data_IF_956115523058
#
_entry.id   IF_956115523058
#
_cell.length_a   1.000
_cell.length_b   1.000
_cell.length_c   1.000
_cell.angle_alpha   90.00
_cell.angle_beta   90.00
_cell.angle_gamma   90.00
#
_symmetry.space_group_name_H-M   'P 1'
#
loop_
_entity.id
_entity.type
_entity.pdbx_description
1 polymer ?
#
# COMPACT_ATOMS: atom_id res chain seq x y z
N UNK A 1 -8.64 18.15 23.09
CA UNK A 1 -7.85 16.88 22.17
C UNK A 1 -6.67 17.76 21.74
N UNK A 2 -5.59 16.90 22.34
CA UNK A 2 -3.68 17.42 21.89
C UNK A 2 -3.99 17.13 20.26
N UNK A 3 -3.71 18.16 19.50
CA UNK A 3 -3.37 18.32 18.19
C UNK A 3 -1.89 18.20 18.23
N UNK A 4 -1.05 16.97 17.24
CA UNK A 4 0.23 16.73 17.43
C UNK A 4 0.95 17.03 16.31
N UNK A 5 1.94 18.19 16.07
CA UNK A 5 2.51 18.59 14.86
C UNK A 5 3.36 18.23 15.25
N UNK A 6 4.33 16.99 14.09
CA UNK A 6 5.18 16.07 14.71
C UNK A 6 6.27 16.50 13.06
N UNK A 7 7.41 17.04 13.31
CA UNK A 7 8.31 17.40 12.46
C UNK A 7 10.02 16.82 13.19
N UNK A 8 9.93 16.02 11.92
CA UNK A 8 11.31 15.17 11.44
C UNK A 8 12.17 15.95 10.65
N UNK A 9 13.12 16.80 11.08
CA UNK A 9 14.05 17.80 10.68
C UNK A 9 15.47 17.66 10.87
N UNK A 10 15.96 17.06 9.79
CA UNK A 10 17.73 17.56 9.87
C UNK A 10 18.18 19.06 10.68
N UNK A 11 18.82 18.84 11.10
CA UNK A 11 18.97 20.38 12.25
C UNK A 11 18.84 21.81 11.49
N UNK A 12 19.77 21.98 10.35
CA UNK A 12 19.52 23.27 9.08
C UNK A 12 17.99 22.81 8.65
N UNK A 13 17.29 22.37 8.75
CA UNK A 13 15.67 22.49 8.22
C UNK A 13 15.24 23.30 9.48
N UNK A 14 15.48 22.76 10.94
CA UNK A 14 14.72 23.80 12.39
C UNK A 14 14.58 24.97 11.83
N UNK A 15 15.87 25.92 11.90
CA UNK A 15 16.10 27.12 11.58
C UNK A 15 15.42 28.00 10.33
N UNK A 16 14.84 27.12 9.50
CA UNK A 16 14.20 27.35 8.32
C UNK A 16 12.46 27.26 8.64
N UNK A 17 12.07 26.23 9.71
CA UNK A 17 10.65 26.33 10.26
C UNK A 17 9.90 27.38 10.81
N UNK A 18 10.69 27.97 11.97
CA UNK A 18 10.92 29.24 13.00
C UNK A 18 10.43 30.14 12.62
N UNK A 19 10.93 30.45 11.40
CA UNK A 19 10.94 32.23 11.53
C UNK A 19 9.13 32.58 10.71
N UNK A 20 8.33 31.85 10.08
CA UNK A 20 7.18 31.86 9.22
C UNK A 20 5.97 30.93 9.44
N UNK A 21 6.56 30.10 9.46
CA UNK A 21 4.93 28.37 9.23
C UNK A 21 4.77 28.55 10.91
N UNK A 22 5.53 27.99 11.79
CA UNK A 22 5.24 27.97 12.99
C UNK A 22 4.06 28.95 13.98
N UNK A 23 4.13 29.81 13.57
CA UNK A 23 2.80 30.83 13.85
C UNK A 23 1.55 30.51 13.40
N UNK A 24 1.82 30.05 12.09
CA UNK A 24 0.37 29.95 11.62
C UNK A 24 -0.47 28.57 11.77
N UNK A 25 0.90 27.50 12.09
CA UNK A 25 0.26 26.64 12.83
C UNK A 25 0.11 26.57 14.38
N UNK A 26 0.49 27.43 14.65
CA UNK A 26 0.62 27.70 16.07
C UNK A 26 -0.84 28.19 16.79
N UNK A 27 -1.99 28.51 16.12
CA UNK A 27 -3.19 29.28 16.01
C UNK A 27 -3.90 27.90 17.47
N UNK A 28 -4.26 28.56 18.94
CA UNK A 28 -4.74 27.26 19.51
C UNK A 28 -3.67 25.86 20.06
N UNK A 29 -2.42 25.74 19.49
CA UNK A 29 -2.46 24.08 19.56
C UNK A 29 -1.06 23.85 20.38
N UNK A 30 -0.68 22.51 21.34
CA UNK A 30 0.25 21.83 21.88
C UNK A 30 1.42 21.57 20.53
N UNK A 31 2.10 22.00 20.41
CA UNK A 31 3.08 21.49 19.19
C UNK A 31 4.31 20.27 20.04
N UNK A 32 4.22 18.97 19.57
CA UNK A 32 5.58 17.93 20.45
C UNK A 32 6.18 18.43 19.25
N UNK A 33 7.29 18.76 19.30
CA UNK A 33 8.82 18.80 18.14
C UNK A 33 9.22 17.66 19.25
N UNK A 34 9.79 16.80 18.52
CA UNK A 34 10.68 15.25 18.31
C UNK A 34 12.07 15.45 18.02
N UNK A 35 13.02 15.74 18.79
CA UNK A 35 14.19 15.63 17.86
C UNK A 35 14.89 13.88 17.69
N UNK A 36 15.06 13.32 17.25
CA UNK A 36 16.12 11.95 17.70
C UNK A 36 17.29 12.32 18.01
N UNK A 37 17.14 11.66 19.14
CA UNK A 37 18.44 11.29 20.13
C UNK A 37 19.44 9.76 18.87
N UNK A 38 20.21 11.01 18.26
CA UNK A 38 21.66 9.99 18.09
C UNK A 38 22.14 8.96 18.88
N UNK A 39 21.93 7.96 18.71
CA UNK A 39 22.86 6.94 19.50
C UNK A 39 23.07 5.49 18.16
N UNK A 40 23.90 5.62 17.82
CA UNK A 40 24.21 4.81 16.62
C UNK A 40 24.11 2.85 17.24
N UNK A 41 23.38 2.38 16.73
CA UNK A 41 23.63 0.75 17.35
C UNK A 41 22.26 -0.04 16.32
N UNK A 42 23.62 -0.89 15.56
CA UNK A 42 22.46 -2.27 14.88
C UNK A 42 21.79 -2.35 13.82
N UNK A 43 22.31 -2.27 12.54
CA UNK A 43 21.45 -2.95 11.46
C UNK A 43 21.78 -3.97 10.96
N UNK A 44 22.83 -4.44 11.20
CA UNK A 44 23.49 -5.88 11.11
C UNK A 44 22.64 -7.55 11.47
N UNK A 45 21.19 -7.41 12.03
CA UNK A 45 20.58 -8.37 12.88
C UNK A 45 19.36 -9.11 11.74
N UNK A 46 19.38 -8.42 10.61
CA UNK A 46 18.54 -8.67 9.73
C UNK A 46 18.51 -10.02 8.76
N UNK A 47 20.44 -9.81 7.96
CA UNK A 47 20.33 -10.64 6.98
C UNK A 47 21.10 -11.75 7.59
N UNK A 48 21.63 -12.47 9.22
CA UNK A 48 21.70 -13.18 9.51
C UNK A 48 20.92 -14.11 10.00
N UNK A 49 19.47 -13.79 10.16
CA UNK A 49 18.40 -14.35 10.67
C UNK A 49 17.34 -15.06 9.54
N UNK A 50 17.47 -14.93 8.14
CA UNK A 50 17.04 -15.82 6.94
C UNK A 50 18.00 -16.57 6.68
N UNK A 51 19.55 -16.64 7.28
CA UNK A 51 20.72 -17.44 6.38
C UNK A 51 20.51 -18.79 7.64
N UNK A 52 20.60 -18.10 8.74
CA UNK A 52 20.54 -19.60 9.51
C UNK A 52 18.87 -20.32 9.72
N UNK A 53 18.15 -19.88 9.17
CA UNK A 53 16.45 -20.40 9.27
C UNK A 53 16.60 -21.49 7.93
N UNK A 54 17.36 -21.02 7.01
CA UNK A 54 17.64 -22.20 5.58
C UNK A 54 18.16 -22.77 5.81
N UNK A 55 19.39 -22.49 7.01
CA UNK A 55 20.88 -23.65 7.35
C UNK A 55 19.83 -24.76 8.09
N UNK A 56 19.33 -24.24 8.86
CA UNK A 56 18.61 -24.88 10.04
C UNK A 56 17.41 -25.92 9.32
N UNK A 57 16.56 -25.69 8.00
CA UNK A 57 15.72 -26.58 7.27
C UNK A 57 16.48 -27.65 6.38
N UNK A 58 17.92 -27.57 5.89
CA UNK A 58 18.74 -28.31 5.50
C UNK A 58 19.33 -29.64 6.03
N UNK A 59 19.69 -29.15 7.27
CA UNK A 59 20.11 -30.17 8.59
C UNK A 59 19.16 -30.84 9.02
N UNK A 60 17.23 -30.39 8.98
CA UNK A 60 16.56 -31.46 9.57
C UNK A 60 16.29 -32.43 8.88
N UNK A 61 16.11 -32.28 7.24
CA UNK A 61 16.23 -33.51 6.07
C UNK A 61 17.55 -34.17 5.88
N UNK A 62 18.45 -33.85 6.28
CA UNK A 62 19.52 -34.93 6.17
C UNK A 62 19.76 -36.29 7.53
N UNK A 63 19.08 -35.78 8.72
CA UNK A 63 19.27 -36.79 9.89
C UNK A 63 17.53 -37.41 10.07
N UNK A 64 17.18 -38.01 9.46
CA UNK A 64 15.87 -38.82 9.39
C UNK A 64 16.32 -40.36 10.01
N UNK A 65 17.14 -40.43 10.88
CA UNK A 65 17.40 -41.80 11.68
C UNK A 65 16.57 -41.80 12.14
N UNK A 66 15.88 -43.20 11.64
CA UNK A 66 14.40 -43.93 12.26
C UNK A 66 14.76 -43.69 13.97
N UNK A 67 14.27 -43.52 14.84
CA UNK A 67 13.67 -43.48 15.92
C UNK A 67 12.94 -44.39 16.47
N UNK A 68 13.39 -46.01 16.55
CA UNK A 68 12.15 -46.55 16.79
C UNK A 68 12.06 -46.62 18.45
N UNK A 69 10.86 -45.49 18.62
CA UNK A 69 10.16 -45.38 19.48
C UNK A 69 9.64 -46.85 20.11
N UNK A 70 10.04 -47.32 21.21
CA UNK A 70 9.56 -48.89 21.69
C UNK A 70 7.83 -48.62 21.80
N UNK A 71 7.36 -49.73 21.22
CA UNK A 71 6.00 -49.93 20.61
C UNK A 71 4.97 -50.28 22.46
N UNK A 72 5.27 -49.41 23.50
CA UNK A 72 4.40 -50.23 24.89
C UNK A 72 4.41 -48.62 25.58
N UNK A 73 3.64 -47.25 24.86
CA UNK A 73 3.04 -46.64 25.57
C UNK A 73 1.82 -45.73 24.77
N UNK A 74 0.97 -46.52 23.92
CA UNK A 74 0.33 -46.09 23.20
C UNK A 74 -1.12 -46.14 23.48
N UNK A 75 -1.43 -45.68 24.48
CA UNK A 75 -2.82 -45.70 24.80
C UNK A 75 -2.80 -45.31 26.42
N UNK A 76 -3.16 -43.90 26.25
CA UNK A 76 -3.65 -43.00 27.14
C UNK A 76 -4.02 -41.58 26.47
N UNK A 77 -3.08 -40.98 25.21
CA UNK A 77 -3.33 -40.21 24.98
C UNK A 77 -4.60 -39.78 24.47
N UNK A 78 -5.33 -38.80 25.18
CA UNK A 78 -6.79 -38.46 24.93
C UNK A 78 -7.05 -37.63 23.81
N UNK A 79 -8.03 -37.13 23.49
CA UNK A 79 -7.95 -36.65 22.24
C UNK A 79 -7.09 -35.27 22.33
N UNK A 80 -6.27 -34.76 21.34
CA UNK A 80 -5.57 -33.58 21.21
C UNK A 80 -6.46 -32.58 21.49
N UNK A 81 -6.03 -31.21 22.48
CA UNK A 81 -6.67 -30.07 22.83
C UNK A 81 -7.21 -29.98 22.13
N UNK A 82 -6.86 -29.70 20.75
CA UNK A 82 -7.79 -28.99 19.33
C UNK A 82 -8.74 -29.41 18.83
N UNK A 83 -9.05 -30.94 19.08
CA UNK A 83 -10.16 -32.23 18.91
C UNK A 83 -11.31 -31.48 19.93
N UNK A 84 -10.81 -31.03 20.81
CA UNK A 84 -12.27 -30.58 22.14
C UNK A 84 -12.34 -29.09 22.55
N UNK A 85 -12.01 -28.19 20.71
CA UNK A 85 -12.31 -26.90 20.48
C UNK A 85 -13.68 -26.94 19.86
N UNK A 86 -14.70 -26.44 20.39
CA UNK A 86 -15.93 -26.42 19.24
C UNK A 86 -15.50 -26.04 18.02
N UNK A 87 -15.95 -26.24 16.87
CA UNK A 87 -15.55 -26.16 15.42
C UNK A 87 -15.87 -24.32 15.01
N UNK A 88 -17.00 -23.86 15.61
CA UNK A 88 -17.34 -22.64 15.42
C UNK A 88 -16.19 -22.21 16.01
N UNK A 89 -15.78 -21.91 17.32
CA UNK A 89 -14.41 -21.28 17.81
C UNK A 89 -13.33 -21.63 17.01
N UNK A 90 -13.01 -22.93 16.83
CA UNK A 90 -11.87 -22.84 15.57
C UNK A 90 -11.71 -22.45 14.72
N UNK A 91 -13.24 -22.43 13.59
CA UNK A 91 -13.47 -21.93 12.78
C UNK A 91 -13.11 -19.72 12.98
N UNK A 92 -13.60 -19.42 13.94
CA UNK A 92 -13.24 -18.15 14.77
C UNK A 92 -11.94 -17.97 14.72
N UNK A 93 -11.19 -18.61 15.34
CA UNK A 93 -9.68 -18.40 15.57
C UNK A 93 -8.66 -18.64 13.91
N UNK A 94 -9.59 -19.05 13.10
CA UNK A 94 -8.88 -19.26 11.58
C UNK A 94 -9.10 -17.76 11.29
N UNK A 95 -10.04 -17.57 10.90
CA UNK A 95 -10.51 -16.16 10.48
C UNK A 95 -9.31 -14.97 10.98
N UNK A 96 -9.47 -14.84 12.42
CA UNK A 96 -8.62 -14.06 12.72
C UNK A 96 -6.83 -13.99 12.26
N UNK A 97 -6.91 -15.30 12.13
CA UNK A 97 -5.78 -15.50 11.50
C UNK A 97 -5.14 -15.77 9.81
N UNK A 98 -6.25 -14.95 8.91
CA UNK A 98 -6.77 -14.86 8.12
C UNK A 98 -6.26 -13.46 7.61
N UNK A 99 -6.99 -12.82 8.88
CA UNK A 99 -7.59 -11.38 8.55
C UNK A 99 -6.35 -10.33 8.87
N UNK A 100 -5.82 -9.96 7.46
CA UNK A 100 -4.65 -8.82 7.01
C UNK A 100 -3.91 -8.04 8.12
N UNK A 101 -5.61 -6.93 8.76
CA UNK A 101 -5.60 -6.04 9.28
C UNK A 101 -5.16 -6.44 11.29
N UNK A 102 -5.17 -7.86 11.37
CA UNK A 102 -4.73 -8.04 13.27
C UNK A 102 -3.29 -8.93 12.66
N UNK A 103 -2.66 -8.94 11.48
CA UNK A 103 -1.63 -10.18 11.33
C UNK A 103 -1.02 -9.58 10.73
N UNK A 104 -0.50 -8.60 9.81
CA UNK A 104 0.24 -8.31 8.43
C UNK A 104 1.22 -8.31 7.80
N UNK A 105 2.22 -9.56 9.14
CA UNK A 105 3.35 -10.27 8.39
C UNK A 105 2.79 -11.85 8.56
N UNK A 106 1.77 -12.31 9.18
CA UNK A 106 1.29 -13.81 9.24
C UNK A 106 -0.07 -14.27 8.62
N UNK A 107 -0.21 -13.81 7.49
CA UNK A 107 -1.50 -14.24 6.58
C UNK A 107 -1.36 -15.95 6.78
N UNK A 108 -2.14 -16.58 7.38
CA UNK A 108 -2.38 -18.29 6.83
C UNK A 108 -3.32 -18.09 6.51
N UNK A 109 -2.97 -19.11 4.42
CA UNK A 109 -3.76 -19.03 3.72
C UNK A 109 -5.25 -20.04 4.56
N UNK A 110 -6.22 -20.27 3.81
CA UNK A 110 -7.22 -21.32 3.85
C UNK A 110 -6.48 -22.92 3.56
N UNK A 111 -5.75 -22.36 2.41
CA UNK A 111 -4.85 -23.89 1.56
C UNK A 111 -3.68 -24.22 3.01
N UNK A 112 -3.15 -23.31 3.98
CA UNK A 112 -2.43 -23.29 4.78
C UNK A 112 -3.02 -24.32 5.98
N UNK A 113 -4.00 -23.51 6.46
CA UNK A 113 -4.83 -23.96 7.30
C UNK A 113 -5.41 -25.48 7.16
N UNK A 114 -5.33 -25.66 6.23
CA UNK A 114 -5.83 -26.92 5.49
C UNK A 114 -5.49 -28.36 5.52
N UNK A 115 -4.40 -27.97 5.61
CA UNK A 115 -3.07 -28.90 5.41
C UNK A 115 -2.69 -29.97 7.06
N UNK A 116 -3.04 -28.72 7.98
CA UNK A 116 -2.62 -29.44 9.28
C UNK A 116 -3.06 -30.67 10.23
N UNK A 117 -4.57 -31.15 10.23
CA UNK A 117 -4.86 -31.97 10.27
C UNK A 117 -6.44 -31.92 9.69
N UNK A 118 -7.29 -33.53 9.87
CA UNK A 118 -8.21 -33.86 9.42
C UNK A 118 -9.68 -32.89 10.08
N UNK A 119 -9.47 -33.07 10.90
CA UNK A 119 -10.31 -31.34 11.81
C UNK A 119 -10.51 -30.34 10.93
N UNK A 120 -9.08 -29.71 10.96
CA UNK A 120 -9.17 -28.39 10.51
C UNK A 120 -9.03 -28.54 9.24
N UNK A 121 -9.27 -29.23 8.71
CA UNK A 121 -9.51 -29.23 6.85
C UNK A 121 -10.89 -29.39 6.51
N UNK A 122 -11.43 -29.91 7.65
CA UNK A 122 -13.50 -30.12 7.79
C UNK A 122 -13.81 -28.66 7.78
N UNK A 123 -13.08 -28.01 9.41
CA UNK A 123 -13.77 -27.02 9.38
C UNK A 123 -13.23 -25.89 8.33
N UNK A 124 -12.52 -25.63 7.82
CA UNK A 124 -11.72 -24.92 6.82
C UNK A 124 -12.84 -25.12 5.62
N UNK A 125 -13.06 -26.13 5.10
CA UNK A 125 -13.46 -26.48 4.31
C UNK A 125 -15.36 -26.35 4.36
N UNK A 126 -16.25 -26.07 5.56
CA UNK A 126 -17.20 -25.84 5.79
C UNK A 126 -17.42 -24.15 6.06
N UNK A 127 -16.36 -23.46 6.31
CA UNK A 127 -16.68 -22.49 5.85
C UNK A 127 -16.02 -21.25 4.94
N UNK A 128 -17.45 -20.77 4.11
CA UNK A 128 -17.16 -19.76 3.38
C UNK A 128 -16.24 -18.41 3.61
N UNK A 129 -16.04 -18.44 4.89
CA UNK A 129 -15.56 -16.56 5.08
C UNK A 129 -13.99 -16.96 5.19
N UNK A 130 -13.13 -18.06 5.28
CA UNK A 130 -11.97 -18.18 4.97
C UNK A 130 -11.46 -18.57 3.46
N UNK A 131 -12.74 -18.38 2.59
CA UNK A 131 -12.32 -18.34 0.97
C UNK A 131 -12.91 -17.25 0.62
N UNK A 132 -13.27 -16.37 1.08
CA UNK A 132 -13.76 -15.03 0.27
C UNK A 132 -12.41 -14.08 0.20
N UNK A 133 -11.21 -14.42 0.52
CA UNK A 133 -10.28 -13.54 0.30
C UNK A 133 -8.82 -14.23 0.58
N UNK A 134 -7.96 -14.46 -0.92
CA UNK A 134 -6.98 -14.95 -1.26
C UNK A 134 -6.35 -14.14 -2.40
N UNK A 135 -4.80 -14.74 -2.12
CA UNK A 135 -4.06 -14.36 -3.22
C UNK A 135 -3.70 -15.63 -4.09
N UNK A 136 -3.30 -15.31 -5.50
CA UNK A 136 -3.45 -16.32 -6.91
C UNK A 136 -1.92 -15.65 -7.21
N UNK A 137 -1.09 -16.84 -7.01
CA UNK A 137 0.30 -16.82 -8.09
C UNK A 137 0.37 -17.44 -9.11
N UNK A 138 -0.31 -16.82 -9.80
CA UNK A 138 -0.05 -17.01 -11.40
C UNK A 138 1.48 -17.43 -12.36
N UNK A 139 1.55 -18.38 -11.90
CA UNK A 139 2.87 -19.10 -12.34
C UNK A 139 2.72 -19.78 -13.20
N UNK A 140 3.94 -20.47 -14.58
CA UNK A 140 3.87 -21.19 -15.82
C UNK A 140 3.89 -23.00 -14.78
N UNK A 141 2.50 -23.73 -15.25
CA UNK A 141 2.90 -25.18 -15.02
C UNK A 141 2.00 -25.28 -13.80
N UNK A 142 1.46 -24.53 -12.95
CA UNK A 142 0.81 -24.79 -11.47
C UNK A 142 -0.55 -24.29 -11.48
N UNK A 143 -1.22 -25.41 -10.35
CA UNK A 143 -2.61 -25.67 -10.64
C UNK A 143 -3.46 -24.33 -10.41
N UNK A 144 -2.40 -23.23 -10.93
CA UNK A 144 -3.36 -22.02 -9.97
C UNK A 144 -5.28 -21.95 -10.79
N UNK A 145 -5.47 -22.43 -11.80
CA UNK A 145 -6.93 -22.74 -12.19
C UNK A 145 -8.00 -23.51 -11.18
N UNK A 146 -7.51 -24.45 -10.95
CA UNK A 146 -7.78 -25.39 -10.09
C UNK A 146 -8.32 -24.63 -8.15
N UNK A 147 -7.36 -23.68 -8.32
CA UNK A 147 -7.59 -22.12 -7.37
C UNK A 147 -8.70 -21.33 -6.96
N UNK A 148 -8.50 -21.03 -8.28
CA UNK A 148 -10.00 -20.31 -9.09
C UNK A 148 -11.05 -20.55 -8.44
N UNK A 149 -11.26 -22.39 -9.19
CA UNK A 149 -12.41 -22.83 -9.16
C UNK A 149 -12.86 -23.60 -7.93
N UNK A 150 -11.65 -23.48 -6.96
CA UNK A 150 -12.35 -24.04 -5.70
C UNK A 150 -12.85 -22.72 -5.01
N UNK A 151 -11.81 -21.55 -4.92
CA UNK A 151 -12.27 -20.15 -4.67
C UNK A 151 -14.13 -20.04 -4.74
N UNK A 152 -13.94 -20.40 -6.22
CA UNK A 152 -15.58 -19.89 -6.50
C UNK A 152 -16.31 -21.02 -5.59
N UNK A 153 -16.02 -22.55 -5.87
CA UNK A 153 -17.04 -23.08 -5.18
C UNK A 153 -17.04 -22.86 -3.51
N UNK A 154 -15.99 -22.52 -3.07
CA UNK A 154 -15.94 -22.94 -1.27
C UNK A 154 -16.33 -21.54 -0.84
N UNK A 155 -16.13 -20.12 -1.33
CA UNK A 155 -16.90 -18.84 -0.99
C UNK A 155 -18.71 -18.61 -0.64
N UNK A 156 -18.93 -19.86 -1.56
CA UNK A 156 -20.37 -19.44 -1.49
C UNK A 156 -21.18 -18.06 -2.67
N UNK A 157 -21.73 -17.51 -2.04
CA UNK A 157 -22.38 -16.29 -2.56
C UNK A 157 -21.65 -15.01 -1.75
N UNK A 158 -20.58 -15.15 -0.70
CA UNK A 158 -20.07 -14.18 -0.33
C UNK A 158 -19.21 -13.41 -1.30
N UNK A 159 -19.17 -11.38 -0.99
CA UNK A 159 -18.16 -10.62 -1.92
C UNK A 159 -16.64 -11.40 -1.58
N UNK A 160 -16.13 -11.46 -2.68
CA UNK A 160 -14.66 -12.14 -2.85
C UNK A 160 -13.66 -10.62 -3.08
N UNK A 161 -12.31 -10.75 -1.88
CA UNK A 161 -11.38 -10.20 -2.30
C UNK A 161 -10.21 -11.01 -2.75
N UNK A 162 -9.75 -10.65 -4.19
CA UNK A 162 -8.59 -11.28 -4.57
C UNK A 162 -7.85 -10.47 -5.34
N UNK A 163 -6.55 -11.19 -5.04
CA UNK A 163 -5.22 -10.57 -5.21
C UNK A 163 -4.52 -11.41 -6.50
N UNK A 164 -4.34 -11.09 -7.68
CA UNK A 164 -4.10 -11.99 -9.29
C UNK A 164 -2.25 -11.05 -9.09
N UNK A 165 -1.33 -12.09 -9.28
CA UNK A 165 -0.09 -11.71 -9.05
C UNK A 165 0.41 -12.91 -9.92
N UNK A 166 1.36 -12.22 -11.15
CA UNK A 166 2.14 -12.69 -12.48
C UNK A 166 3.18 -12.98 -11.96
N UNK A 167 3.82 -14.18 -11.79
CA UNK A 167 5.35 -14.76 -11.87
C UNK A 167 5.75 -14.77 -13.51
N UNK A 168 6.74 -13.95 -14.11
CA UNK A 168 6.59 -14.05 -15.47
C UNK A 168 8.19 -15.48 -15.45
N UNK A 169 8.24 -16.53 -16.47
CA UNK A 169 8.55 -17.08 -16.96
C UNK A 169 9.74 -16.64 -18.24
N UNK A 170 10.74 -16.99 -18.87
CA UNK A 170 11.33 -16.52 -20.21
C UNK A 170 10.44 -17.34 -20.88
N UNK A 171 10.19 -16.98 -21.82
CA UNK A 171 9.28 -17.43 -22.66
C UNK A 171 7.62 -17.29 -23.14
N UNK A 172 7.28 -16.42 -22.24
CA UNK A 172 6.03 -16.14 -21.67
C UNK A 172 4.91 -15.99 -22.64
N UNK A 173 5.07 -15.23 -24.04
CA UNK A 173 4.15 -15.13 -24.91
C UNK A 173 2.85 -16.12 -25.13
N UNK A 174 3.15 -17.21 -25.09
CA UNK A 174 2.38 -18.41 -25.31
C UNK A 174 1.43 -18.56 -24.57
N UNK A 175 2.29 -18.34 -23.15
CA UNK A 175 1.20 -18.49 -21.74
C UNK A 175 -0.04 -17.53 -21.36
N UNK A 176 0.48 -16.33 -21.80
CA UNK A 176 -0.32 -14.78 -21.67
C UNK A 176 -1.91 -15.23 -22.56
N UNK A 177 -1.72 -16.07 -24.10
CA UNK A 177 -2.88 -15.97 -24.43
C UNK A 177 -4.30 -17.48 -23.57
N UNK A 178 -3.30 -18.46 -23.16
CA UNK A 178 -3.70 -19.58 -21.76
C UNK A 178 -4.33 -19.28 -20.69
N UNK A 179 -3.93 -17.72 -20.20
CA UNK A 179 -4.55 -17.02 -19.46
C UNK A 179 -5.74 -16.27 -19.50
N UNK A 180 -5.73 -15.52 -20.78
CA UNK A 180 -6.96 -14.56 -21.11
C UNK A 180 -7.72 -15.67 -21.59
N UNK A 181 -7.62 -16.52 -21.79
CA UNK A 181 -9.37 -17.74 -22.46
C UNK A 181 -9.70 -18.12 -21.10
N UNK A 182 -8.61 -18.40 -20.20
CA UNK A 182 -9.05 -18.95 -19.09
C UNK A 182 -10.23 -18.30 -17.93
N UNK A 183 -9.42 -16.85 -17.97
CA UNK A 183 -10.14 -15.83 -17.05
C UNK A 183 -11.44 -15.35 -17.85
N UNK A 184 -10.96 -14.96 -19.31
CA UNK A 184 -12.53 -14.69 -20.27
C UNK A 184 -13.70 -15.47 -19.60
N UNK A 185 -13.48 -16.97 -19.42
CA UNK A 185 -14.40 -18.07 -19.14
C UNK A 185 -15.43 -17.99 -17.75
N UNK A 186 -14.00 -17.39 -17.08
CA UNK A 186 -14.50 -17.36 -15.71
C UNK A 186 -14.63 -16.37 -14.63
N UNK A 187 -14.44 -15.08 -15.73
CA UNK A 187 -14.92 -13.35 -15.25
C UNK A 187 -16.42 -13.42 -15.12
N UNK A 188 -17.37 -13.80 -15.59
CA UNK A 188 -18.72 -13.85 -15.51
C UNK A 188 -19.68 -14.44 -14.00
N UNK A 189 -18.54 -15.52 -14.08
CA UNK A 189 -18.82 -16.32 -13.20
C UNK A 189 -18.75 -15.78 -11.35
N UNK A 190 -17.53 -14.82 -11.59
CA UNK A 190 -16.82 -14.47 -10.06
C UNK A 190 -17.03 -13.19 -9.94
N UNK A 191 -16.55 -12.13 -10.88
CA UNK A 191 -16.48 -10.77 -11.25
C UNK A 191 -18.06 -10.38 -10.21
N UNK A 192 -19.20 -10.87 -10.44
CA UNK A 192 -20.45 -9.77 -9.82
C UNK A 192 -19.77 -9.90 -8.33
N UNK A 193 -19.31 -10.60 -7.69
CA UNK A 193 -18.91 -10.86 -6.70
C UNK A 193 -17.88 -10.54 -5.93
N UNK A 194 -17.00 -9.62 -6.57
CA UNK A 194 -15.63 -8.91 -6.50
C UNK A 194 -16.26 -7.90 -5.77
N UNK A 195 -15.60 -7.75 -4.19
CA UNK A 195 -15.40 -6.33 -4.20
C UNK A 195 -14.06 -5.85 -3.76
N UNK A 196 -13.07 -6.33 -3.57
CA UNK A 196 -11.60 -5.97 -3.32
C UNK A 196 -10.74 -7.03 -4.21
N UNK A 197 -9.95 -5.83 -5.60
CA UNK A 197 -9.11 -6.61 -6.98
C UNK A 197 -8.29 -5.99 -6.59
N UNK A 198 -7.34 -6.79 -6.83
CA UNK A 198 -5.37 -6.02 -6.62
C UNK A 198 -4.92 -6.97 -8.07
N UNK A 199 -4.32 -6.42 -9.03
CA UNK A 199 -3.84 -6.81 -9.79
C UNK A 199 -2.53 -6.70 -10.67
N UNK A 200 -1.35 -7.63 -9.79
CA UNK A 200 -0.16 -7.55 -10.21
C UNK A 200 -0.04 -8.46 -11.45
N UNK A 201 -0.48 -8.63 -12.85
CA UNK A 201 -0.47 -8.85 -13.98
C UNK A 201 -0.18 -7.85 -14.93
N UNK A 202 0.06 -8.74 -16.19
CA UNK A 202 0.16 -8.22 -17.42
C UNK A 202 -0.66 -7.05 -17.92
N UNK A 203 -0.54 -6.03 -18.92
CA UNK A 203 -1.82 -5.22 -18.83
C UNK A 203 -2.72 -5.50 -19.77
N UNK A 204 -2.38 -6.57 -20.55
CA UNK A 204 -3.51 -7.17 -21.72
C UNK A 204 -4.27 -7.98 -20.45
N UNK A 205 -3.73 -8.21 -19.55
CA UNK A 205 -5.29 -9.39 -18.68
C UNK A 205 -5.73 -8.27 -18.04
N UNK A 206 -5.29 -7.06 -17.25
CA UNK A 206 -5.98 -5.73 -16.80
C UNK A 206 -6.90 -5.24 -17.69
N UNK A 207 -6.91 -5.19 -18.88
CA UNK A 207 -7.49 -4.66 -20.11
C UNK A 207 -8.79 -5.55 -20.11
N UNK A 208 -8.72 -7.06 -20.14
CA UNK A 208 -9.36 -7.91 -20.51
C UNK A 208 -10.38 -8.53 -19.27
N UNK A 209 -9.90 -7.87 -18.00
CA UNK A 209 -10.74 -7.88 -17.09
C UNK A 209 -11.52 -6.53 -16.97
N UNK A 210 -11.23 -5.89 -16.48
CA UNK A 210 -11.87 -4.11 -16.63
C UNK A 210 -13.06 -3.93 -17.47
N UNK A 211 -12.46 -4.13 -18.96
CA UNK A 211 -13.71 -4.35 -19.80
C UNK A 211 -14.61 -5.30 -19.82
N UNK A 212 -14.61 -6.51 -19.72
CA UNK A 212 -15.19 -7.90 -19.86
C UNK A 212 -16.19 -7.96 -18.81
N UNK A 213 -15.35 -7.81 -17.40
CA UNK A 213 -16.05 -8.24 -16.14
C UNK A 213 -17.41 -6.94 -15.71
N UNK A 214 -18.38 -8.15 -15.08
CA UNK A 214 -19.08 -6.76 -14.37
C UNK A 214 -18.64 -6.75 -12.80
N UNK A 215 -18.41 -5.18 -12.63
CA UNK A 215 -18.14 -5.37 -11.22
C UNK A 215 -18.89 -4.34 -10.57
N UNK A 216 -20.27 -5.05 -10.51
CA UNK A 216 -21.15 -4.34 -9.84
C UNK A 216 -20.76 -3.63 -8.13
N UNK A 217 -20.13 -4.63 -7.73
CA UNK A 217 -19.81 -4.62 -5.89
C UNK A 217 -18.26 -3.99 -5.62
N UNK A 218 -17.71 -3.59 -6.69
CA UNK A 218 -16.11 -3.38 -6.27
C UNK A 218 -16.24 -1.90 -5.86
N UNK A 219 -15.62 -1.85 -4.43
CA UNK A 219 -15.19 -0.76 -4.34
C UNK A 219 -14.05 -0.43 -3.80
N UNK A 220 -12.98 -1.75 -4.17
CA UNK A 220 -11.21 -1.33 -3.94
C UNK A 220 -10.98 -2.11 -5.28
N UNK A 221 -9.93 -1.26 -5.83
CA UNK A 221 -9.01 -1.37 -7.08
C UNK A 221 -7.68 -1.15 -6.77
N UNK A 222 -6.94 -2.22 -6.88
CA UNK A 222 -5.20 -1.83 -7.00
C UNK A 222 -4.82 -2.30 -8.12
N UNK A 223 -4.07 -1.84 -8.74
CA UNK A 223 -3.46 -2.40 -10.50
C UNK A 223 -1.63 -1.73 -9.94
N UNK A 224 -0.83 -2.72 -10.36
CA UNK A 224 0.46 -3.51 -10.26
C UNK A 224 1.77 -3.37 -11.39
N UNK A 225 1.01 -3.27 -12.48
CA UNK A 225 1.41 -3.89 -14.00
C UNK A 225 3.09 -3.12 -14.44
N UNK A 226 4.05 -3.80 -14.24
CA UNK A 226 5.46 -3.44 -14.18
C UNK A 226 5.46 -2.73 -16.18
N UNK A 227 5.10 -3.20 -16.98
CA UNK A 227 4.95 -3.01 -18.24
C UNK A 227 5.43 -1.55 -18.31
N UNK A 228 6.48 -1.40 -19.32
CA UNK A 228 7.05 0.06 -19.47
C UNK A 228 6.46 0.88 -20.83
N UNK A 229 4.85 0.19 -21.65
CA UNK A 229 4.07 1.31 -22.64
C UNK A 229 2.94 1.25 -22.40
N UNK A 230 2.08 2.19 -22.02
CA UNK A 230 0.81 2.07 -22.31
C UNK A 230 0.48 1.60 -23.98
N UNK A 231 -0.35 0.18 -23.93
CA UNK A 231 -0.82 0.20 -24.89
C UNK A 231 -1.38 0.37 -25.73
N UNK A 232 -1.52 1.71 -26.86
CA UNK A 232 -2.33 2.27 -27.42
C UNK A 232 -3.42 1.89 -27.84
N UNK A 233 -4.58 1.90 -27.06
CA UNK A 233 -6.21 1.62 -26.70
C UNK A 233 -6.27 2.62 -26.12
N UNK A 234 -7.67 3.00 -26.61
CA UNK A 234 -8.09 3.59 -25.89
C UNK A 234 -8.78 2.97 -24.34
N UNK A 235 -7.99 3.18 -22.84
CA UNK A 235 -8.74 2.16 -21.92
C UNK A 235 -9.79 2.39 -21.39
N UNK A 236 -10.66 1.44 -21.83
CA UNK A 236 -11.83 0.96 -20.46
C UNK A 236 -12.64 1.54 -19.81
N UNK A 237 -13.57 2.55 -20.41
CA UNK A 237 -15.09 3.32 -19.43
C UNK A 237 -14.94 2.03 -18.47
N UNK A 238 -14.76 2.66 -17.23
CA UNK A 238 -14.73 1.79 -15.98
C UNK A 238 -16.72 1.63 -15.87
N UNK A 239 -17.31 2.07 -16.22
CA UNK A 239 -18.26 2.73 -16.03
C UNK A 239 -19.68 1.72 -15.53
N UNK A 240 -19.05 0.21 -15.49
CA UNK A 240 -19.64 -0.88 -14.06
C UNK A 240 -19.14 -1.63 -13.07
N UNK A 241 -18.45 -0.36 -12.68
CA UNK A 241 -18.27 -0.14 -11.59
C UNK A 241 -18.65 0.88 -10.16
N UNK A 242 -19.96 0.84 -10.51
CA UNK A 242 -20.56 2.46 -9.59
C UNK A 242 -20.37 3.04 -8.08
N UNK A 243 -19.66 1.36 -7.64
CA UNK A 243 -19.44 1.34 -6.20
C UNK A 243 -17.85 1.45 -6.29
N UNK A 244 -17.05 1.95 -6.80
CA UNK A 244 -15.79 1.94 -6.72
C UNK A 244 -15.12 3.48 -5.71
N UNK A 245 -14.48 3.31 -4.49
CA UNK A 245 -14.04 3.88 -3.72
C UNK A 245 -12.60 4.25 -3.74
N UNK A 246 -11.97 3.35 -3.65
CA UNK A 246 -10.63 3.07 -3.31
C UNK A 246 -10.00 2.53 -5.06
N UNK A 247 -8.96 3.66 -5.22
CA UNK A 247 -8.15 3.70 -6.52
C UNK A 247 -6.57 3.57 -6.17
N UNK A 248 -5.94 2.62 -6.59
CA UNK A 248 -4.01 2.09 -6.43
C UNK A 248 -3.75 1.79 -7.30
N UNK A 249 -2.81 2.90 -7.61
CA UNK A 249 -1.50 2.23 -8.98
C UNK A 249 -0.36 2.45 -7.85
N UNK A 250 0.07 0.91 -7.70
CA UNK A 250 1.35 0.14 -7.13
C UNK A 250 2.46 0.10 -7.72
N UNK A 251 2.34 0.51 -8.95
CA UNK A 251 3.34 0.31 -9.92
C UNK A 251 3.78 2.00 -10.41
N UNK A 252 5.25 2.04 -10.38
CA UNK A 252 5.47 3.16 -11.13
C UNK A 252 5.36 3.96 -12.19
N UNK A 253 5.15 2.84 -13.18
CA UNK A 253 4.89 3.05 -14.67
C UNK A 253 3.41 3.22 -15.01
N UNK A 254 2.71 2.95 -13.94
CA UNK A 254 1.00 3.13 -14.25
C UNK A 254 0.68 4.36 -13.91
N UNK A 255 0.69 4.93 -14.94
CA UNK A 255 -0.05 6.48 -15.01
C UNK A 255 -1.47 6.55 -15.08
N UNK A 256 -2.02 7.38 -13.63
CA UNK A 256 -3.04 7.14 -13.87
C UNK A 256 -4.56 8.06 -14.57
N UNK A 257 -3.42 9.03 -15.45
CA UNK A 257 -4.23 9.82 -16.53
C UNK A 257 -4.54 9.41 -17.57
N UNK A 258 -4.20 8.14 -17.68
CA UNK A 258 -4.16 7.45 -18.94
C UNK A 258 -5.66 5.75 -18.57
N UNK A 259 -6.03 6.10 -18.08
CA UNK A 259 -7.46 5.59 -17.34
C UNK A 259 -8.55 6.32 -17.32
N UNK A 260 -9.42 5.71 -18.32
CA UNK A 260 -10.88 6.05 -18.31
C UNK A 260 -11.77 5.82 -16.71
N UNK A 261 -11.51 6.15 -16.09
CA UNK A 261 -12.27 5.76 -14.20
C UNK A 261 -13.31 6.43 -13.58
N UNK A 262 -13.90 6.33 -13.41
CA UNK A 262 -14.86 6.71 -12.72
C UNK A 262 -14.24 7.34 -11.58
N UNK A 263 -13.92 8.69 -11.35
CA UNK A 263 -12.78 9.72 -10.55
C UNK A 263 -13.73 10.16 -9.86
N UNK A 264 -14.84 10.95 -10.24
CA UNK A 264 -16.21 11.89 -9.53
C UNK A 264 -15.94 11.20 -8.08
N UNK A 265 -16.30 9.33 -8.37
CA UNK A 265 -17.31 8.90 -7.06
C UNK A 265 -15.81 8.56 -5.92
N UNK A 266 -14.62 8.03 -6.61
CA UNK A 266 -13.56 8.20 -5.45
C UNK A 266 -13.26 8.97 -4.50
N UNK A 267 -13.26 8.41 -3.32
CA UNK A 267 -12.97 8.96 -1.83
C UNK A 267 -11.43 8.47 -1.37
N UNK A 268 -11.02 7.82 -2.35
CA UNK A 268 -9.51 7.24 -2.08
C UNK A 268 -8.73 7.13 -3.10
N UNK A 269 -7.65 7.86 -3.06
CA UNK A 269 -6.66 7.69 -4.46
C UNK A 269 -4.87 7.53 -3.88
N UNK A 270 -4.36 6.35 -4.65
CA UNK A 270 -2.89 6.06 -4.08
C UNK A 270 -2.41 6.13 -5.22
N UNK A 271 -1.05 6.92 -5.33
CA UNK A 271 -0.69 6.76 -7.11
C UNK A 271 0.86 6.41 -6.63
N UNK A 272 1.90 5.78 -7.00
CA UNK A 272 3.12 5.23 -7.01
C UNK A 272 3.64 5.87 -8.43
N UNK A 273 2.85 6.47 -9.02
CA UNK A 273 3.26 6.67 -10.14
C UNK A 273 3.47 8.00 -10.58
N UNK A 274 4.57 8.36 -10.96
CA UNK A 274 5.42 9.27 -11.55
C UNK A 274 4.57 10.52 -11.96
N UNK A 275 4.22 11.32 -11.35
CA UNK A 275 3.44 12.25 -11.81
C UNK A 275 3.91 14.11 -12.36
N UNK A 276 3.95 14.54 -13.16
CA UNK A 276 4.18 15.89 -13.12
C UNK A 276 3.62 16.82 -11.98
N UNK A 277 3.55 17.81 -12.05
CA UNK A 277 2.57 18.57 -11.24
C UNK A 277 1.54 19.43 -11.56
N UNK A 278 1.26 19.41 -13.13
CA UNK A 278 -0.13 19.84 -13.85
C UNK A 278 -0.54 18.79 -14.09
N UNK A 279 -0.20 16.96 -13.95
CA UNK A 279 -0.98 16.18 -13.90
C UNK A 279 -1.47 15.78 -13.03
N UNK A 280 -0.63 16.01 -11.48
CA UNK A 280 -1.38 15.48 -10.19
C UNK A 280 -2.69 16.41 -9.98
N UNK A 281 -2.73 18.12 -10.74
CA UNK A 281 -3.53 19.13 -10.69
C UNK A 281 -4.90 18.07 -11.58
N UNK A 282 -4.17 17.87 -12.57
CA UNK A 282 -5.83 17.67 -13.15
C UNK A 282 -5.94 16.34 -13.15
N UNK A 283 -5.20 15.27 -12.24
CA UNK A 283 -6.07 14.36 -11.56
C UNK A 283 -6.77 14.28 -10.65
N UNK A 284 -6.39 15.74 -9.62
CA UNK A 284 -7.40 15.90 -8.51
C UNK A 284 -8.59 16.68 -8.65
N UNK A 285 -8.20 17.49 -10.13
CA UNK A 285 -9.50 17.79 -9.88
C UNK A 285 -10.83 17.43 -10.89
N UNK A 286 -10.69 16.00 -11.41
CA UNK A 286 -11.22 15.08 -11.38
C UNK A 286 -12.02 14.10 -10.41
N UNK A 287 -11.53 14.57 -9.35
CA UNK A 287 -11.82 14.02 -8.31
C UNK A 287 -12.49 14.80 -6.51
N UNK A 288 -13.74 15.49 -7.16
CA UNK A 288 -14.09 16.20 -6.27
C UNK A 288 -14.67 15.74 -4.84
N UNK A 289 -14.80 14.15 -4.76
CA UNK A 289 -14.93 13.49 -3.65
C UNK A 289 -13.95 13.02 -2.81
N UNK A 290 -13.24 13.04 -3.16
CA UNK A 290 -11.47 12.51 -2.50
C UNK A 290 -11.32 12.98 -0.89
N UNK A 291 -10.96 11.90 -0.02
CA UNK A 291 -10.57 12.31 1.51
C UNK A 291 -9.94 11.87 1.60
N UNK A 292 -9.11 11.08 0.77
CA UNK A 292 -7.63 10.97 1.29
C UNK A 292 -6.95 10.65 -0.26
N UNK A 293 -5.66 11.12 -0.25
CA UNK A 293 -4.67 11.24 -1.51
C UNK A 293 -3.01 10.89 -1.15
N UNK A 294 -3.20 9.94 -1.74
CA UNK A 294 -1.59 9.59 -2.16
C UNK A 294 -1.12 10.08 -3.26
N UNK A 295 0.13 10.86 -3.62
CA UNK A 295 0.85 10.86 -5.07
C UNK A 295 2.04 10.69 -4.72
N UNK A 296 3.04 10.63 -6.00
CA UNK A 296 3.95 10.86 -6.08
C UNK A 296 4.16 11.92 -7.67
N UNK A 297 5.20 13.11 -6.76
CA UNK A 297 4.90 13.72 -8.27
C UNK A 297 6.70 14.59 -8.34
N UNK A 298 7.20 14.16 -9.35
CA UNK A 298 8.65 14.70 -9.99
C UNK A 298 8.57 16.12 -10.91
N UNK A 299 9.61 16.91 -10.87
CA UNK A 299 9.74 17.69 -11.64
C UNK A 299 9.71 16.93 -13.29
N UNK A 300 8.85 17.35 -13.59
CA UNK A 300 8.72 16.98 -15.36
C UNK A 300 10.30 17.82 -16.36
N UNK A 301 11.13 16.83 -16.73
CA UNK A 301 12.10 17.45 -17.45
C UNK A 301 11.87 18.11 -18.77
N UNK A 302 10.32 17.41 -19.21
CA UNK A 302 10.51 17.37 -21.03
C UNK A 302 8.82 17.87 -21.22
N UNK A 303 8.37 18.07 -20.10
CA UNK A 303 6.52 18.88 -20.50
C UNK A 303 6.57 20.54 -20.65
N UNK A 304 6.37 20.52 -21.80
CA UNK A 304 6.04 22.38 -22.27
C UNK A 304 4.56 21.96 -22.56
N UNK A 305 3.79 21.98 -21.26
CA UNK A 305 2.58 22.17 -21.26
C UNK A 305 2.12 23.59 -21.18
N UNK A 306 1.73 24.35 -22.47
CA UNK A 306 1.23 25.88 -21.90
C UNK A 306 0.19 25.70 -20.84
N UNK A 307 0.46 25.83 -19.32
CA UNK A 307 -0.61 25.95 -18.71
C UNK A 307 -1.16 27.11 -18.54
N UNK A 308 -2.86 27.25 -18.86
CA UNK A 308 -3.82 27.89 -17.74
C UNK A 308 -3.18 28.36 -16.69
N UNK A 309 -2.75 28.74 -16.27
CA UNK A 309 -2.28 29.42 -14.78
C UNK A 309 -3.19 29.56 -13.93
N UNK A 310 -4.08 30.22 -14.34
CA UNK A 310 -4.64 30.85 -13.44
C UNK A 310 -6.38 30.57 -12.93
N UNK A 311 -6.54 28.84 -13.63
CA UNK A 311 -7.67 27.62 -12.91
C UNK A 311 -7.39 27.29 -11.60
N UNK A 312 -8.21 27.69 -10.48
CA UNK A 312 -7.94 27.18 -9.12
C UNK A 312 -9.06 25.88 -9.23
N UNK A 313 -7.98 24.51 -8.89
CA UNK A 313 -9.03 23.56 -8.26
C UNK A 313 -9.19 23.34 -6.80
N UNK A 314 -10.52 23.14 -6.80
CA UNK A 314 -11.02 22.74 -5.36
C UNK A 314 -11.12 21.46 -5.27
N UNK A 315 -10.34 20.73 -4.58
CA UNK A 315 -10.72 19.79 -3.65
C UNK A 315 -11.47 19.36 -2.67
N UNK A 316 -12.89 19.85 -2.55
CA UNK A 316 -13.26 20.20 -1.09
C UNK A 316 -13.75 18.86 0.00
N UNK A 317 -13.50 18.17 -0.38
CA UNK A 317 -14.09 16.67 1.08
C UNK A 317 -12.05 16.35 1.35
N UNK A 318 -11.34 16.91 0.70
CA UNK A 318 -9.66 16.08 0.91
C UNK A 318 -9.07 16.55 2.61
N UNK A 319 -9.24 15.56 2.67
CA UNK A 319 -9.09 15.33 4.46
C UNK A 319 -7.19 14.72 5.13
N UNK A 320 -7.10 14.30 3.89
CA UNK A 320 -5.83 13.65 4.22
C UNK A 320 -5.24 13.51 2.96
N UNK A 321 -3.67 14.55 2.75
CA UNK A 321 -2.71 14.31 1.64
C UNK A 321 -1.46 13.95 1.48
N UNK A 322 -1.01 12.95 1.25
CA UNK A 322 0.66 12.76 1.39
C UNK A 322 0.97 12.77 -0.22
N UNK A 323 2.01 13.60 -0.47
CA UNK A 323 3.00 14.15 -1.34
C UNK A 323 4.68 12.99 -1.20
N UNK A 324 4.76 11.83 -2.19
CA UNK A 324 6.19 11.97 -2.24
C UNK A 324 6.92 12.73 -3.23
N UNK A 325 7.84 13.81 -3.52
CA UNK A 325 8.16 14.49 -3.53
C UNK A 325 9.55 13.46 -4.49
N UNK A 326 9.65 14.02 -5.59
CA UNK A 326 10.96 13.35 -6.72
C UNK A 326 11.87 14.70 -7.57
N UNK A 327 13.34 14.53 -7.67
CA UNK A 327 13.62 15.54 -8.69
C UNK A 327 13.59 16.62 -8.59
N UNK A 328 14.41 17.04 -7.61
CA UNK A 328 14.49 18.52 -6.95
C UNK A 328 15.27 19.53 -8.37
N UNK A 329 15.48 18.95 -9.46
CA UNK A 329 16.21 20.36 -10.25
C UNK A 329 15.20 21.08 -10.59
N UNK A 330 13.92 21.04 -10.68
CA UNK A 330 13.03 22.75 -10.85
C UNK A 330 11.96 22.51 -9.46
N UNK A 331 12.39 23.07 -8.22
CA UNK A 331 11.04 23.26 -6.95
C UNK A 331 10.15 24.15 -7.66
N UNK A 332 9.97 25.03 -8.64
CA UNK A 332 9.10 25.44 -8.86
C UNK A 332 8.56 25.10 -9.15
N UNK A 333 8.22 24.39 -10.36
CA UNK A 333 7.53 23.67 -11.33
C UNK A 333 7.03 22.43 -10.24
N UNK A 334 8.04 21.72 -9.82
CA UNK A 334 7.43 20.65 -8.36
C UNK A 334 6.33 21.29 -7.74
N UNK A 335 6.46 22.79 -6.85
CA UNK A 335 5.27 22.96 -6.22
C UNK A 335 4.65 24.26 -7.01
N UNK A 336 4.59 24.25 -8.49
CA UNK A 336 3.53 25.10 -8.72
C UNK A 336 2.34 24.86 -8.80
N UNK A 337 2.25 22.90 -8.66
CA UNK A 337 0.94 23.01 -8.53
C UNK A 337 0.17 23.61 -6.97
N UNK A 338 1.28 23.55 -5.99
CA UNK A 338 0.27 24.15 -4.82
C UNK A 338 -0.27 25.93 -5.10
N UNK A 339 -0.17 26.37 -5.94
CA UNK A 339 -0.59 27.62 -6.46
C UNK A 339 -2.29 27.65 -7.40
N UNK A 340 -2.28 26.04 -7.50
CA UNK A 340 -3.23 25.72 -8.21
C UNK A 340 -4.60 24.83 -7.40
N UNK A 341 -4.18 24.75 -6.17
CA UNK A 341 -5.07 24.10 -5.37
C UNK A 341 -5.30 24.91 -4.17
N UNK A 342 -6.37 24.12 -3.78
CA UNK A 342 -7.63 24.84 -2.98
C UNK A 342 -8.28 23.26 -1.72
N UNK A 343 -8.08 23.69 -0.46
CA UNK A 343 -8.33 21.98 0.36
C UNK A 343 -8.91 22.71 1.37
N UNK A 344 -10.34 22.91 1.43
CA UNK A 344 -10.65 23.24 2.64
C UNK A 344 -10.98 22.37 3.71
N UNK A 345 -11.24 21.32 3.80
CA UNK A 345 -11.55 20.28 4.81
C UNK A 345 -9.89 19.51 5.08
N UNK A 346 -8.60 19.98 4.82
CA UNK A 346 -7.08 19.23 4.84
C UNK A 346 -7.03 19.38 6.31
N UNK A 347 -7.04 18.37 6.83
CA UNK A 347 -6.50 18.18 8.61
C UNK A 347 -5.10 17.28 8.44
N UNK A 348 -5.03 16.71 7.65
CA UNK A 348 -3.34 15.76 7.28
C UNK A 348 -2.15 16.25 6.14
N UNK A 349 -1.45 16.52 6.11
CA UNK A 349 -0.91 16.80 5.28
C UNK A 349 0.56 16.08 5.60
N UNK A 350 1.42 15.07 4.56
CA UNK A 350 2.30 14.52 5.25
C UNK A 350 3.38 14.81 3.59
N UNK A 351 4.64 15.05 3.90
CA UNK A 351 5.44 15.35 2.57
C UNK A 351 6.76 14.23 2.66
N UNK A 352 6.73 13.23 1.70
CA UNK A 352 7.64 12.60 1.97
C UNK A 352 9.33 12.65 0.84
N UNK A 353 10.40 12.80 1.26
CA UNK A 353 11.07 12.97 0.36
C UNK A 353 11.41 11.53 -0.74
N UNK A 354 11.04 11.29 -2.29
CA UNK A 354 11.67 10.20 -2.92
C UNK A 354 12.79 9.87 -2.65
N UNK A 355 13.02 8.79 -1.74
CA UNK A 355 14.49 7.85 -2.26
C UNK A 355 14.63 7.86 -3.58
N UNK A 356 15.59 8.40 -4.15
CA UNK A 356 16.73 7.46 -5.82
C UNK A 356 17.33 6.63 -4.93
N UNK A 357 16.75 5.65 -4.49
CA UNK A 357 17.67 4.24 -4.70
C UNK A 357 18.34 3.94 -5.92
N UNK A 358 18.58 5.06 -6.98
CA UNK A 358 19.87 5.11 -7.93
C UNK A 358 21.30 5.84 -7.59
N UNK A 359 21.87 4.38 -7.14
CA UNK A 359 23.33 4.80 -7.21
C UNK A 359 23.70 5.83 -6.73
N UNK A 360 24.86 6.16 -5.94
CA UNK A 360 26.15 6.33 -5.24
C UNK A 360 26.58 7.63 -6.65
N UNK A 361 26.15 7.96 -7.56
CA UNK A 361 26.85 8.82 -8.78
C UNK A 361 26.99 9.79 -8.44
N UNK A 362 27.96 10.19 -7.49
CA UNK A 362 28.40 11.61 -7.27
C UNK A 362 27.83 12.39 -5.84
N UNK A 363 28.90 12.87 -4.90
CA UNK A 363 28.94 13.26 -3.63
C UNK A 363 28.25 14.31 -3.44
N UNK A 364 27.46 15.12 -5.05
CA UNK A 364 26.84 16.30 -4.33
C UNK A 364 25.80 16.21 -3.23
N UNK A 365 26.02 16.96 -2.36
CA UNK A 365 25.08 16.80 -1.63
C UNK A 365 23.87 17.83 -2.04
N UNK A 366 22.59 16.77 -1.95
CA UNK A 366 21.29 17.28 -2.46
C UNK A 366 20.96 18.62 -1.13
N UNK A 367 20.93 19.40 -2.36
CA UNK A 367 19.96 20.46 -1.28
C UNK A 367 19.01 20.20 -0.97
N UNK A 368 18.34 20.25 0.36
CA UNK A 368 17.08 20.22 0.28
C UNK A 368 16.18 21.66 0.72
N UNK A 369 15.36 21.14 -0.20
CA UNK A 369 14.43 22.31 -0.40
C UNK A 369 13.23 22.72 0.42
N UNK A 370 13.15 23.66 1.25
CA UNK A 370 11.89 24.19 2.17
C UNK A 370 11.27 23.99 1.33
N UNK A 371 9.63 23.59 1.53
CA UNK A 371 8.43 23.74 1.07
C UNK A 371 7.77 24.82 1.55
N UNK A 372 8.22 25.61 2.20
CA UNK A 372 7.36 26.43 3.00
C UNK A 372 6.79 27.97 2.31
N UNK A 373 7.82 28.52 1.59
CA UNK A 373 7.46 29.60 0.48
C UNK A 373 6.00 28.96 -0.17
N UNK A 374 5.33 28.34 -0.36
CA UNK A 374 4.17 27.44 -1.41
C UNK A 374 3.63 27.09 -0.48
N UNK A 375 3.45 25.91 0.93
CA UNK A 375 2.81 26.09 1.54
C UNK A 375 1.75 26.77 2.44
N UNK A 376 2.46 28.13 2.86
CA UNK A 376 1.38 28.73 3.35
C UNK A 376 0.65 29.52 2.29
N UNK A 377 0.92 29.95 1.20
CA UNK A 377 -0.06 30.44 0.22
C UNK A 377 -1.38 29.35 0.38
N UNK A 378 -1.26 28.11 0.30
CA UNK A 378 -1.98 27.08 0.17
C UNK A 378 -2.20 26.86 1.10
N UNK A 379 -1.97 27.28 2.40
CA UNK A 379 -2.81 27.17 4.06
C UNK A 379 -3.73 28.52 3.88
N UNK A 380 -3.24 29.36 3.17
CA UNK A 380 -3.80 30.88 3.35
C UNK A 380 -4.90 30.48 2.44
N UNK A 381 -4.63 30.24 1.50
CA UNK A 381 -6.12 30.26 0.55
C UNK A 381 -6.90 29.09 0.49
N UNK A 382 -6.54 27.87 1.56
CA UNK A 382 -7.34 26.66 1.94
C UNK A 382 -8.29 27.22 2.78
N UNK A 383 -7.95 27.58 3.58
CA UNK A 383 -8.47 28.80 5.14
C UNK A 383 -8.43 27.48 5.95
N UNK A 384 -7.80 26.06 5.63
CA UNK A 384 -8.20 25.23 6.94
C UNK A 384 -7.12 25.05 7.93
N UNK A 385 -7.44 24.31 8.53
CA UNK A 385 -6.68 24.31 9.73
C UNK A 385 -5.96 22.48 10.15
N UNK A 386 -5.18 22.10 9.99
CA UNK A 386 -3.76 21.19 10.01
C UNK A 386 -4.09 20.24 11.55
N UNK A 387 -4.74 19.26 11.58
CA UNK A 387 -4.48 18.85 12.71
C UNK A 387 -2.71 18.08 12.91
N UNK A 388 -2.50 17.14 11.38
CA UNK A 388 -1.48 16.79 11.50
C UNK A 388 -0.85 17.36 10.86
N UNK A 389 0.63 17.80 10.79
CA UNK A 389 1.39 17.73 9.55
C UNK A 389 3.07 17.39 9.80
N UNK A 390 3.62 16.43 8.69
CA UNK A 390 4.26 15.55 8.67
C UNK A 390 5.40 15.73 7.86
N UNK A 391 6.63 16.22 7.84
CA UNK A 391 7.52 16.02 6.64
C UNK A 391 8.61 14.60 6.96
N UNK A 392 8.67 13.96 6.25
CA UNK A 392 9.73 13.16 6.38
C UNK A 392 10.71 13.04 5.04
N UNK A 393 12.26 13.28 6.01
CA UNK A 393 13.09 13.70 5.05
C UNK A 393 14.20 12.52 5.16
N UNK A 394 14.43 11.58 3.40
CA UNK A 394 15.04 10.31 3.72
C UNK A 394 16.45 11.01 3.19
N UNK A 395 17.38 11.36 4.71
CA UNK A 395 18.93 11.65 4.46
C UNK A 395 19.42 9.98 4.16
N UNK A 396 20.70 9.69 4.01
CA UNK A 396 21.65 8.75 4.61
C UNK A 396 21.49 7.58 5.72
N UNK A 397 21.26 6.57 5.28
CA UNK A 397 21.65 5.46 6.00
C UNK A 397 21.04 5.15 7.56
N UNK A 398 20.23 6.22 8.15
CA UNK A 398 19.29 5.77 8.95
C UNK A 398 17.35 5.87 8.74
N UNK A 399 16.88 5.10 9.26
CA UNK A 399 15.32 4.90 9.14
C UNK A 399 15.10 5.39 10.29
N UNK A 400 14.57 6.05 10.66
CA UNK A 400 13.65 6.92 11.92
C UNK A 400 11.97 7.18 11.59
N UNK A 401 11.52 5.95 11.99
CA UNK A 401 9.82 5.45 12.35
C UNK A 401 9.54 5.47 13.84
N UNK A 402 8.91 7.03 14.53
CA UNK A 402 8.60 6.59 15.98
C UNK A 402 6.93 7.33 15.67
N UNK A 403 6.13 6.50 15.90
CA UNK A 403 4.85 6.86 16.85
C UNK A 403 5.07 6.16 18.18
N UNK A 404 4.27 7.44 18.89
CA UNK A 404 3.68 7.21 20.25
C UNK A 404 2.11 7.37 20.97
N UNK A 405 2.09 6.49 21.96
CA UNK A 405 0.89 6.75 22.77
C UNK A 405 1.63 7.12 24.29
N UNK A 406 0.61 7.47 25.22
CA UNK A 406 0.19 8.11 26.65
C UNK A 406 1.49 9.00 26.89
N UNK A 407 1.17 10.67 27.29
CA UNK A 407 2.19 11.17 27.46
C UNK A 407 2.13 11.75 28.77
N UNK A 408 3.48 10.94 28.96
CA UNK A 408 4.58 11.91 29.94
C UNK A 408 6.00 11.47 30.04
N UNK A 409 7.31 12.43 30.19
CA UNK A 409 8.08 12.84 30.15
C UNK A 409 8.89 12.71 31.44
N UNK A 410 9.50 11.93 32.31
CA UNK A 410 10.34 12.17 33.56
C UNK A 410 11.48 12.52 32.87
N UNK A 411 12.24 13.64 33.65
CA UNK A 411 13.66 13.69 33.13
C UNK A 411 14.34 13.03 34.24
N UNK A 412 15.70 12.13 34.13
CA UNK A 412 16.84 11.58 34.79
C UNK A 412 18.01 11.85 34.36
N UNK A 413 18.43 13.29 34.41
CA UNK A 413 20.14 13.67 34.33
C UNK A 413 20.58 13.62 35.54
N UNK A 414 21.02 12.05 36.00
CA UNK A 414 21.99 11.76 37.41
C UNK A 414 23.52 11.98 36.24
N UNK A 415 23.88 12.89 36.70
CA UNK A 415 25.88 12.77 36.75
C UNK A 415 26.48 11.67 37.36
N UNK A 416 27.13 10.75 37.28
CA UNK A 416 28.69 11.06 38.14
C UNK A 416 29.79 10.54 36.70
N UNK A 417 30.74 11.62 37.09
CA UNK A 417 31.85 11.29 37.88
C UNK A 417 33.27 9.87 36.48
#
# INVERSE_FOLDING_TARGET
MTRTIIVYTLPTAYDMLDSELLPKLIKGHDIKLEMPIMREEATDLWIVNIQSRLSFRRRTNANSQKVVIPDQLQTDLGPSPIQLLPLELLSYIFLLSVEPSLFPNTVASALTLSRVCSVWRATVATDPRLWSSTSIHIVPNQKWRDLLILLSTRSGDRPLSLELIWHPTRGDKEYNISISNTLYRQLPLLSPRWHRLQLFVPLDIVALILDYAPLPNLEFLSLGSECEEPPVLNWTQLDHAPNLRTLSFAALRSRPIWWDMPWSQLTELNSKSLLSGPQAVFLLSRCPNLERCQLRVESARFEHEEEDEDVLVVVPKLKSLSLVLGGFDDIWRLFGLFRRLVFPSLDRLEFRDAVQNDSVVGGLYKKHYWVGEFLVPLLDRSECSLEAFRVVLVGGSSHIELGFEGGTLVDRSRTRE
#
